data_IF_914347300287
#
_entry.id   IF_914347300287
#
_cell.length_a   1.000
_cell.length_b   1.000
_cell.length_c   1.000
_cell.angle_alpha   90.00
_cell.angle_beta   90.00
_cell.angle_gamma   90.00
#
_symmetry.space_group_name_H-M   'P 1'
#
loop_
_entity.id
_entity.type
_entity.pdbx_description
1 polymer ?
#
# COMPACT_ATOMS: atom_id res chain seq x y z
N UNK A 1 -1.20 3.06 -24.67
CA UNK A 1 -2.00 3.09 -23.24
C UNK A 1 -2.11 1.31 -23.43
N UNK A 2 -2.78 0.89 -24.27
CA UNK A 2 -2.86 -0.22 -24.89
C UNK A 2 -1.50 -1.18 -24.29
N UNK A 3 -0.49 -0.86 -24.31
CA UNK A 3 0.94 -1.32 -24.28
C UNK A 3 1.64 -1.71 -23.14
N UNK A 4 1.51 -0.49 -22.00
CA UNK A 4 1.14 -0.75 -20.74
C UNK A 4 0.22 -1.42 -19.66
N UNK A 5 -0.78 -1.68 -20.25
CA UNK A 5 -1.91 -2.63 -19.96
C UNK A 5 -1.16 -4.18 -19.68
N UNK A 6 -0.97 -4.55 -20.61
CA UNK A 6 -0.51 -5.51 -21.44
C UNK A 6 0.85 -6.10 -20.76
N UNK A 7 1.93 -5.49 -20.46
CA UNK A 7 2.70 -5.34 -19.85
C UNK A 7 2.55 -5.59 -18.45
N UNK A 8 1.62 -4.98 -17.64
CA UNK A 8 1.04 -4.97 -16.83
C UNK A 8 0.56 -6.39 -15.60
N UNK A 9 0.06 -7.31 -17.00
CA UNK A 9 -0.57 -8.44 -16.97
C UNK A 9 0.04 -9.68 -17.55
N UNK A 10 1.18 -9.42 -17.95
CA UNK A 10 2.12 -10.23 -17.92
C UNK A 10 3.33 -9.90 -16.26
N UNK A 11 3.39 -9.12 -15.96
CA UNK A 11 4.02 -8.72 -15.00
C UNK A 11 3.39 -9.28 -13.93
N UNK A 12 1.91 -9.55 -13.74
CA UNK A 12 1.13 -10.66 -12.69
C UNK A 12 1.45 -12.07 -13.31
N UNK A 13 1.53 -12.56 -14.20
CA UNK A 13 1.27 -13.52 -14.64
C UNK A 13 3.01 -14.29 -14.16
N UNK A 14 3.69 -13.34 -14.14
CA UNK A 14 4.74 -13.79 -14.04
C UNK A 14 5.51 -13.63 -12.26
N UNK A 15 4.50 -13.06 -11.65
CA UNK A 15 4.47 -12.76 -10.45
C UNK A 15 5.70 -11.53 -9.69
N UNK A 16 5.93 -10.83 -11.07
CA UNK A 16 6.72 -9.91 -11.08
C UNK A 16 6.23 -8.45 -10.45
N UNK A 17 5.42 -8.65 -9.15
CA UNK A 17 4.60 -7.09 -8.83
C UNK A 17 5.82 -5.90 -8.91
N UNK A 18 6.68 -6.02 -8.68
CA UNK A 18 7.78 -4.68 -8.98
C UNK A 18 7.38 -4.32 -10.10
N UNK A 19 7.54 -4.44 -11.45
CA UNK A 19 7.41 -4.35 -12.68
C UNK A 19 5.76 -3.95 -12.98
N UNK A 20 4.94 -4.92 -12.32
CA UNK A 20 3.23 -4.19 -11.90
C UNK A 20 3.33 -3.05 -11.44
N UNK A 21 3.68 -2.80 -10.27
CA UNK A 21 3.58 -1.82 -9.59
C UNK A 21 4.24 -0.52 -10.84
N UNK A 22 5.51 -0.41 -11.00
CA UNK A 22 5.84 0.86 -11.95
C UNK A 22 5.19 1.01 -13.35
N UNK A 23 4.41 0.01 -13.74
CA UNK A 23 3.80 0.33 -14.89
C UNK A 23 2.19 0.89 -14.60
N UNK A 24 1.54 0.56 -13.35
CA UNK A 24 0.53 1.22 -12.93
C UNK A 24 0.59 2.45 -12.60
N UNK A 25 2.05 2.71 -12.23
CA UNK A 25 2.70 4.11 -12.16
C UNK A 25 2.75 5.03 -13.23
N UNK A 26 2.67 4.11 -14.25
CA UNK A 26 3.53 5.00 -15.38
C UNK A 26 1.60 5.38 -15.75
N UNK A 27 1.10 4.34 -15.89
CA UNK A 27 -0.62 4.56 -16.24
C UNK A 27 -1.49 5.45 -15.84
N UNK A 28 -1.26 5.55 -14.36
CA UNK A 28 -2.38 6.43 -13.74
C UNK A 28 -2.05 7.74 -13.81
N UNK A 29 -0.70 8.38 -14.61
CA UNK A 29 -0.18 10.13 -14.92
C UNK A 29 -0.42 10.99 -14.05
N UNK A 30 -1.14 10.55 -12.66
CA UNK A 30 -0.82 11.78 -11.31
C UNK A 30 0.47 11.58 -10.66
N UNK A 31 1.36 10.67 -10.69
CA UNK A 31 2.30 10.48 -10.18
C UNK A 31 3.55 12.15 -9.57
N UNK A 32 2.65 12.78 -8.73
CA UNK A 32 3.53 14.07 -8.16
C UNK A 32 5.06 12.86 -7.46
N UNK A 33 6.41 12.96 -8.21
CA UNK A 33 7.20 12.55 -6.94
C UNK A 33 6.51 13.22 -5.47
N UNK A 34 6.09 13.20 -4.55
CA UNK A 34 6.70 13.40 -3.30
C UNK A 34 7.90 12.64 -3.04
N UNK A 35 8.87 12.99 -3.26
CA UNK A 35 10.24 12.81 -2.53
C UNK A 35 9.92 13.50 -1.26
N UNK A 36 9.10 12.61 -0.37
CA UNK A 36 8.94 12.62 0.90
C UNK A 36 10.44 12.11 1.37
N UNK A 37 11.30 12.80 1.82
CA UNK A 37 12.12 12.06 2.87
C UNK A 37 12.02 11.46 3.49
N UNK A 38 12.50 10.63 4.15
CA UNK A 38 13.17 9.90 5.03
C UNK A 38 13.14 10.58 6.40
N UNK A 39 12.52 10.67 7.48
CA UNK A 39 13.01 11.14 8.47
C UNK A 39 13.70 10.25 9.79
N UNK A 40 14.23 11.00 10.78
CA UNK A 40 15.04 10.58 12.06
C UNK A 40 13.37 10.40 13.29
N UNK A 41 13.94 10.18 14.42
CA UNK A 41 12.96 10.32 15.04
C UNK A 41 12.79 11.72 15.65
N UNK A 42 13.82 12.72 15.75
CA UNK A 42 13.46 13.93 15.62
C UNK A 42 12.91 14.48 14.51
N UNK A 43 12.54 13.88 14.08
CA UNK A 43 11.75 14.61 12.24
C UNK A 43 12.73 15.46 11.53
N UNK A 44 13.83 15.31 11.70
CA UNK A 44 15.23 15.56 10.65
C UNK A 44 15.58 15.02 9.48
N UNK A 45 15.33 15.44 8.21
CA UNK A 45 15.76 14.69 7.19
C UNK A 45 16.96 13.81 7.03
N UNK A 46 16.91 12.53 6.72
CA UNK A 46 18.50 11.77 6.78
C UNK A 46 18.59 11.54 5.16
N UNK A 47 19.83 12.33 4.83
CA UNK A 47 20.35 12.59 3.60
C UNK A 47 20.96 11.41 2.71
N UNK A 48 21.27 10.25 3.55
CA UNK A 48 22.33 9.23 3.01
C UNK A 48 21.61 8.08 3.07
N UNK A 49 21.85 7.40 2.16
CA UNK A 49 21.21 5.96 2.16
C UNK A 49 21.48 4.75 3.09
N UNK A 50 22.20 4.67 3.49
CA UNK A 50 22.33 4.16 4.72
C UNK A 50 22.00 4.44 5.98
N UNK A 51 21.84 5.46 6.13
CA UNK A 51 20.89 6.13 7.45
C UNK A 51 19.67 5.85 7.12
N UNK A 52 19.11 5.83 6.13
CA UNK A 52 17.57 5.61 5.75
C UNK A 52 16.94 4.35 5.92
N UNK A 53 18.06 3.15 5.48
CA UNK A 53 18.39 1.63 5.64
C UNK A 53 18.24 1.25 7.48
N UNK A 54 19.09 2.00 7.48
CA UNK A 54 19.55 1.70 9.41
C UNK A 54 18.00 2.50 10.16
N UNK A 55 17.41 3.46 9.53
CA UNK A 55 16.00 4.04 10.23
C UNK A 55 14.90 3.19 9.82
N UNK A 56 14.71 2.10 8.70
CA UNK A 56 13.72 1.38 8.48
C UNK A 56 13.98 0.09 9.19
N UNK A 57 15.39 -0.37 9.76
CA UNK A 57 15.75 -1.66 10.46
C UNK A 57 15.37 -1.53 11.53
N UNK A 58 15.43 0.01 12.36
CA UNK A 58 14.97 0.56 13.91
C UNK A 58 13.21 0.49 14.02
N UNK A 59 13.08 0.64 12.96
CA UNK A 59 10.95 1.08 12.40
C UNK A 59 10.92 -0.61 12.91
N UNK A 60 11.16 -1.15 11.70
CA UNK A 60 10.60 -2.53 11.25
C UNK A 60 10.57 -3.81 12.57
N UNK A 61 11.76 -3.13 13.66
CA UNK A 61 12.22 -3.97 14.51
C UNK A 61 11.74 -3.92 15.76
N UNK A 62 11.36 -2.48 16.02
CA UNK A 62 10.35 -2.24 17.19
C UNK A 62 8.82 -2.15 16.50
N UNK A 63 7.96 -2.48 15.29
CA UNK A 63 6.92 -3.08 15.18
C UNK A 63 6.50 -4.26 15.08
N UNK A 64 7.64 -5.14 14.48
CA UNK A 64 7.63 -6.54 14.30
C UNK A 64 7.83 -6.90 15.78
N UNK A 65 8.66 -6.73 16.76
CA UNK A 65 8.81 -6.99 17.75
C UNK A 65 8.24 -6.46 19.33
N UNK A 66 6.85 -6.13 18.75
CA UNK A 66 6.44 -4.95 20.18
C UNK A 66 6.11 -6.62 21.15
N UNK A 67 5.92 -6.41 22.33
CA UNK A 67 5.89 -7.25 22.83
C UNK A 67 4.02 -7.07 23.22
N UNK A 68 3.27 -8.38 23.71
CA UNK A 68 2.43 -8.52 23.91
C UNK A 68 1.55 -7.29 24.76
N UNK A 69 0.16 -6.83 24.43
CA UNK A 69 -0.09 -5.81 24.87
C UNK A 69 -0.53 -6.25 26.60
N UNK A 70 -0.36 -5.71 27.53
CA UNK A 70 -0.69 -5.63 29.07
C UNK A 70 -2.22 -6.40 28.94
N UNK A 71 -2.74 -5.32 28.19
CA UNK A 71 -4.41 -5.25 28.11
C UNK A 71 -5.19 -6.31 26.93
N UNK A 72 -6.03 -7.15 27.34
CA UNK A 72 -6.57 -7.51 26.45
C UNK A 72 -7.35 -6.68 25.00
N UNK A 73 -7.49 -6.48 24.12
CA UNK A 73 -8.20 -5.72 23.20
C UNK A 73 -9.80 -6.20 23.96
N UNK A 74 -10.98 -4.99 24.61
CA UNK A 74 -11.81 -5.34 24.96
C UNK A 74 -12.72 -5.15 23.43
N UNK A 75 -13.19 -6.00 23.08
CA UNK A 75 -13.65 -6.24 21.48
C UNK A 75 -15.03 -6.34 22.05
N UNK A 76 -15.98 -5.80 21.82
CA UNK A 76 -17.31 -6.03 22.50
C UNK A 76 -17.84 -6.37 20.91
N UNK A 77 -19.03 -7.49 20.93
CA UNK A 77 -19.43 -7.69 19.29
C UNK A 77 -20.55 -6.84 19.02
N UNK A 78 -20.27 -6.90 17.78
CA UNK A 78 -21.50 -5.53 16.94
C UNK A 78 -22.88 -6.01 17.52
N UNK A 79 -23.79 -5.08 17.29
CA UNK A 79 -25.21 -5.18 17.82
C UNK A 79 -25.89 -5.96 16.61
N UNK A 80 -24.95 -5.36 15.02
CA UNK A 80 -25.61 -6.59 13.94
C UNK A 80 -24.69 -5.85 13.09
N UNK A 81 -24.96 -6.94 12.10
CA UNK A 81 -23.93 -6.95 10.81
C UNK A 81 -24.01 -6.00 9.95
N UNK A 82 -23.03 -5.30 9.24
CA UNK A 82 -23.46 -4.39 8.60
C UNK A 82 -23.78 -5.21 7.15
N UNK A 83 -24.74 -4.52 6.70
CA UNK A 83 -25.69 -4.57 5.06
C UNK A 83 -24.70 -4.72 4.23
N UNK A 84 -23.01 -5.02 3.78
CA UNK A 84 -21.98 -4.79 3.30
C UNK A 84 -22.28 -6.16 1.76
N UNK A 85 -21.93 -5.98 1.29
CA UNK A 85 -22.13 -6.70 0.23
C UNK A 85 -20.84 -7.32 -0.21
N UNK A 86 -20.13 -8.52 0.85
CA UNK A 86 -19.05 -9.28 0.67
C UNK A 86 -18.57 -9.71 -0.28
N UNK A 87 -19.61 -10.07 -1.30
CA UNK A 87 -19.78 -10.82 -3.00
C UNK A 87 -18.20 -10.11 -3.49
N UNK A 88 -18.04 -10.84 -4.87
CA UNK A 88 -16.92 -9.95 -5.59
C UNK A 88 -17.94 -8.89 -6.12
N UNK A 89 -17.09 -7.53 -6.63
CA UNK A 89 -17.72 -6.36 -6.97
C UNK A 89 -18.60 -6.81 -8.41
N UNK A 90 -19.72 -5.94 -8.61
CA UNK A 90 -20.45 -6.30 -9.88
C UNK A 90 -19.78 -5.21 -10.93
N UNK A 91 -19.99 -5.92 -12.18
CA UNK A 91 -19.73 -5.30 -13.52
C UNK A 91 -20.09 -3.85 -13.14
N UNK A 92 -20.86 -3.40 -12.81
CA UNK A 92 -21.68 -1.56 -12.68
C UNK A 92 -20.76 -1.05 -11.85
N UNK A 93 -20.60 -1.81 -10.29
CA UNK A 93 -19.62 -0.82 -9.44
C UNK A 93 -18.20 -0.90 -9.94
N UNK A 94 -17.45 -1.92 -10.98
CA UNK A 94 -16.28 -1.51 -11.11
C UNK A 94 -16.23 -0.59 -12.21
N UNK A 95 -17.24 -0.04 -13.08
CA UNK A 95 -17.82 0.70 -14.24
C UNK A 95 -17.14 1.89 -13.46
N UNK A 96 -18.75 2.35 -12.13
CA UNK A 96 -18.51 3.10 -12.03
C UNK A 96 -17.14 3.84 -10.98
N UNK A 97 -16.56 2.68 -10.88
CA UNK A 97 -14.88 3.45 -10.08
C UNK A 97 -14.14 3.66 -10.66
N UNK A 98 -14.16 3.00 -12.29
CA UNK A 98 -12.86 3.08 -13.27
C UNK A 98 -13.42 4.73 -13.84
N UNK A 99 -14.49 4.89 -14.20
CA UNK A 99 -15.00 6.32 -14.53
C UNK A 99 -14.76 7.46 -13.67
N UNK A 100 -14.86 7.14 -12.30
CA UNK A 100 -13.81 8.13 -11.16
C UNK A 100 -12.66 8.65 -11.12
N UNK A 101 -11.84 7.66 -11.62
CA UNK A 101 -10.53 7.62 -11.77
C UNK A 101 -9.99 9.02 -12.94
#
# INVERSE_FOLDING_TARGET
>A
MESLAVEAEDAVRHGNMRELYATIKKLSGKHTQSDRPVKDSDGNVIPDMEGQKQRWAEYFENLLNRPAPREMADIHQADSDLGIECGPPSKEEIRKAVMRL
#
